data_IF_881692960091
#
_entry.id   IF_881692960091
#
_cell.length_a   1.000
_cell.length_b   1.000
_cell.length_c   1.000
_cell.angle_alpha   90.00
_cell.angle_beta   90.00
_cell.angle_gamma   90.00
#
_symmetry.space_group_name_H-M   'P 1'
#
loop_
_entity.id
_entity.type
_entity.pdbx_description
1 polymer ?
#
# COMPACT_ATOMS: atom_id res chain seq x y z
N UNK A 1 21.25 -33.22 13.63
CA UNK A 1 20.50 -32.08 14.28
C UNK A 1 21.33 -30.53 14.61
N UNK A 2 21.37 -29.71 13.75
CA UNK A 2 21.77 -28.74 14.19
C UNK A 2 21.04 -27.04 14.69
N UNK A 3 20.90 -27.40 16.39
CA UNK A 3 19.62 -26.29 16.86
C UNK A 3 20.31 -24.80 16.70
N UNK A 4 19.64 -23.61 16.18
CA UNK A 4 20.41 -22.67 15.93
C UNK A 4 19.84 -21.91 17.06
N UNK A 5 20.72 -21.35 17.38
CA UNK A 5 21.00 -19.96 18.65
C UNK A 5 19.47 -19.36 18.70
N UNK A 6 18.77 -19.74 19.43
CA UNK A 6 17.77 -18.55 20.53
C UNK A 6 19.00 -16.84 20.83
N UNK A 7 18.09 -16.11 20.12
CA UNK A 7 19.25 -14.80 20.52
C UNK A 7 19.22 -14.00 19.70
N UNK A 8 18.36 -13.21 19.31
CA UNK A 8 17.91 -11.83 18.97
C UNK A 8 17.58 -10.69 19.86
N UNK A 9 17.98 -10.17 20.52
CA UNK A 9 17.49 -9.03 21.77
C UNK A 9 15.84 -8.05 21.11
N UNK A 10 15.18 -8.64 22.35
CA UNK A 10 13.69 -7.98 21.61
C UNK A 10 14.26 -6.43 22.36
N UNK A 11 14.49 -5.61 21.52
CA UNK A 11 14.05 -4.14 21.47
C UNK A 11 12.23 -4.20 21.96
N UNK A 12 11.83 -3.33 23.06
CA UNK A 12 10.86 -3.72 23.27
C UNK A 12 10.14 -2.33 22.53
N UNK A 13 9.43 -3.05 21.48
CA UNK A 13 8.23 -2.26 20.68
C UNK A 13 7.81 -1.19 21.91
N UNK A 14 7.70 0.06 21.45
CA UNK A 14 7.42 0.91 21.98
C UNK A 14 5.75 0.70 22.91
N UNK A 15 5.26 0.16 22.11
CA UNK A 15 3.58 -0.86 21.88
C UNK A 15 3.70 -1.86 21.53
N UNK A 16 2.49 -2.21 22.21
CA UNK A 16 2.06 -3.89 22.87
C UNK A 16 2.00 -4.77 21.64
N UNK A 17 2.04 -5.57 21.31
CA UNK A 17 1.89 -6.61 20.25
C UNK A 17 0.28 -6.07 19.93
N UNK A 18 -0.54 -6.28 20.20
CA UNK A 18 -1.66 -5.96 19.90
C UNK A 18 -2.29 -4.39 19.00
N UNK A 19 -1.29 -3.32 19.13
CA UNK A 19 -1.50 -1.67 19.20
C UNK A 19 -0.73 -2.20 17.46
N UNK A 20 0.65 -2.96 17.43
CA UNK A 20 1.76 -2.93 16.31
C UNK A 20 0.72 -3.79 15.57
N UNK A 21 -0.31 -4.88 15.73
CA UNK A 21 -1.09 -5.28 14.74
C UNK A 21 -2.18 -4.66 13.90
N UNK A 22 -2.76 -3.42 15.34
CA UNK A 22 -3.44 -2.74 15.14
C UNK A 22 -3.61 -1.35 13.59
N UNK A 23 -2.09 -0.99 13.60
CA UNK A 23 -1.23 -0.29 12.76
C UNK A 23 -1.16 -0.75 11.64
N UNK A 24 -0.45 -2.40 11.42
CA UNK A 24 -0.79 -3.11 10.49
C UNK A 24 -1.93 -3.20 9.66
N UNK A 25 -2.90 -3.53 10.57
CA UNK A 25 -4.18 -3.33 9.64
C UNK A 25 -4.74 -2.06 9.00
N UNK A 26 -4.30 -1.13 10.05
CA UNK A 26 -4.80 0.08 9.64
C UNK A 26 -4.25 0.66 8.38
N UNK A 27 -2.80 0.41 8.68
CA UNK A 27 -2.11 1.04 7.11
C UNK A 27 -2.59 0.04 5.95
N UNK A 28 -2.31 -1.25 6.05
CA UNK A 28 -3.58 -2.00 5.21
C UNK A 28 -4.23 -1.04 4.46
N UNK A 29 -5.33 -1.17 5.38
CA UNK A 29 -6.70 -0.64 5.00
C UNK A 29 -6.64 0.80 4.22
N UNK A 30 -6.19 1.85 4.89
CA UNK A 30 -6.10 2.93 3.98
C UNK A 30 -5.12 2.92 2.98
N UNK A 31 -4.25 1.96 2.71
CA UNK A 31 -3.24 2.07 1.68
C UNK A 31 -4.71 1.44 0.72
N UNK A 32 -4.86 0.62 0.87
CA UNK A 32 -5.96 0.13 -0.58
C UNK A 32 -7.00 1.10 -0.53
N UNK A 33 -7.71 1.31 0.07
CA UNK A 33 -8.49 2.54 0.05
C UNK A 33 -7.95 3.55 -0.96
N UNK A 34 -7.51 4.00 -0.07
CA UNK A 34 -6.71 5.48 -0.88
C UNK A 34 -6.10 4.79 -2.80
N UNK A 35 -5.83 3.78 -2.80
CA UNK A 35 -5.24 3.11 -3.86
C UNK A 35 -6.14 2.81 -5.26
N UNK A 36 -7.82 2.32 -4.68
CA UNK A 36 -8.69 2.03 -5.23
C UNK A 36 -10.07 3.07 -5.52
N UNK A 37 -9.89 4.11 -4.84
CA UNK A 37 -10.70 4.94 -4.48
C UNK A 37 -11.33 6.00 -5.92
N UNK A 38 -9.83 6.01 -6.88
CA UNK A 38 -9.75 6.33 -8.53
C UNK A 38 -10.48 5.63 -9.39
N UNK A 39 -10.87 4.38 -9.10
CA UNK A 39 -11.70 3.37 -9.84
C UNK A 39 -13.10 4.18 -10.63
N UNK A 40 -13.51 3.94 -9.82
CA UNK A 40 -14.85 4.73 -9.95
C UNK A 40 -14.84 5.77 -10.97
N UNK A 41 -13.86 7.11 -10.18
CA UNK A 41 -13.57 8.17 -10.39
C UNK A 41 -12.94 8.21 -11.95
N UNK A 42 -12.88 7.69 -12.65
CA UNK A 42 -12.30 7.72 -13.85
C UNK A 42 -12.80 8.36 -15.01
N UNK A 43 -13.99 8.45 -15.00
CA UNK A 43 -14.65 8.95 -15.84
C UNK A 43 -14.91 10.53 -15.67
N UNK A 44 -15.63 10.52 -14.74
CA UNK A 44 -15.17 12.15 -13.69
C UNK A 44 -13.71 12.77 -13.63
N UNK A 45 -12.77 12.13 -13.88
CA UNK A 45 -11.15 12.75 -14.07
C UNK A 45 -11.47 12.99 -15.68
N UNK A 46 -12.07 11.79 -16.61
CA UNK A 46 -11.89 12.41 -17.93
C UNK A 46 -13.05 13.40 -18.21
N UNK A 47 -13.77 13.92 -18.05
CA UNK A 47 -14.92 14.78 -18.10
C UNK A 47 -14.03 16.56 -17.75
N UNK A 48 -13.11 16.18 -16.35
CA UNK A 48 -13.03 17.58 -15.83
C UNK A 48 -11.57 17.82 -16.78
N UNK A 49 -11.12 16.77 -17.04
CA UNK A 49 -9.32 17.27 -18.28
C UNK A 49 -10.03 17.35 -19.79
N UNK A 50 -11.24 17.19 -19.90
CA UNK A 50 -11.62 17.08 -20.80
C UNK A 50 -10.81 15.92 -22.29
N UNK A 51 -10.42 14.79 -21.99
CA UNK A 51 -9.27 13.85 -22.11
C UNK A 51 -10.66 12.31 -22.82
N UNK A 52 -10.17 11.90 -23.82
CA UNK A 52 -10.89 10.53 -24.28
C UNK A 52 -10.88 9.53 -23.19
N UNK A 53 -12.13 8.65 -22.65
CA UNK A 53 -11.98 8.15 -21.28
C UNK A 53 -11.04 7.01 -21.97
N UNK A 54 -10.40 6.98 -22.68
CA UNK A 54 -9.29 5.80 -22.97
C UNK A 54 -7.95 6.36 -22.51
N UNK A 55 -7.80 7.67 -22.46
CA UNK A 55 -6.57 8.11 -21.60
C UNK A 55 -6.55 8.10 -20.43
N UNK A 56 -7.91 7.98 -19.73
CA UNK A 56 -8.08 8.22 -18.35
C UNK A 56 -7.66 6.79 -17.85
N UNK A 57 -7.62 5.60 -18.30
CA UNK A 57 -7.09 4.15 -18.34
C UNK A 57 -5.63 4.22 -18.17
N UNK A 58 -5.27 5.20 -18.22
CA UNK A 58 -3.30 5.28 -18.38
C UNK A 58 -3.46 5.28 -16.77
N UNK A 59 -4.38 5.97 -15.94
CA UNK A 59 -4.29 6.21 -14.29
C UNK A 59 -4.08 4.27 -14.31
N UNK A 60 -4.79 4.03 -14.27
CA UNK A 60 -4.77 2.56 -13.76
C UNK A 60 -3.40 1.48 -14.54
N UNK A 61 -2.95 1.99 -15.69
CA UNK A 61 -1.80 1.25 -16.08
C UNK A 61 -0.60 1.82 -15.44
N UNK A 62 -0.36 3.03 -15.25
CA UNK A 62 1.09 3.66 -14.91
C UNK A 62 0.71 3.21 -13.54
N UNK A 63 -0.06 2.91 -12.61
CA UNK A 63 0.12 2.55 -11.23
C UNK A 63 0.18 0.96 -11.45
N UNK A 64 -0.29 -0.03 -12.22
CA UNK A 64 -0.35 -1.31 -11.82
C UNK A 64 1.46 -1.65 -12.77
N UNK A 65 1.62 -1.01 -13.50
CA UNK A 65 3.22 -1.67 -13.63
C UNK A 65 4.27 -1.58 -12.76
N UNK A 66 4.36 -0.36 -11.90
CA UNK A 66 5.91 -0.54 -11.04
C UNK A 66 5.08 -1.53 -9.83
N UNK A 67 3.75 -1.21 -10.17
CA UNK A 67 3.33 -2.14 -8.58
C UNK A 67 3.63 -3.73 -8.90
N UNK A 68 3.47 -4.01 -10.07
CA UNK A 68 4.19 -5.41 -10.47
C UNK A 68 5.13 -5.82 -10.29
N UNK A 69 6.36 -4.84 -10.68
CA UNK A 69 7.94 -5.08 -10.56
C UNK A 69 8.14 -4.84 -9.19
N UNK A 70 7.78 -3.89 -8.30
CA UNK A 70 8.10 -3.78 -7.18
C UNK A 70 8.45 -4.88 -5.89
N UNK A 71 7.66 -5.60 -6.04
CA UNK A 71 8.25 -6.75 -5.39
C UNK A 71 9.51 -7.58 -5.98
N UNK A 72 9.91 -7.22 -6.77
CA UNK A 72 11.53 -7.85 -7.23
C UNK A 72 12.49 -6.80 -7.01
N UNK A 73 11.74 -5.50 -6.82
CA UNK A 73 13.15 -4.61 -6.52
C UNK A 73 13.14 -4.46 -4.50
N UNK A 74 12.03 -4.61 -4.44
CA UNK A 74 12.01 -4.04 -2.44
C UNK A 74 12.11 -5.36 -2.12
N UNK A 75 12.16 -6.69 -2.63
CA UNK A 75 13.19 -7.82 -1.87
C UNK A 75 14.13 -7.80 -2.01
N UNK A 76 15.09 -6.78 -2.59
CA UNK A 76 16.67 -6.04 -2.63
C UNK A 76 16.58 -5.17 -1.35
N UNK A 77 16.05 -4.32 -1.43
CA UNK A 77 15.90 -2.72 -0.98
C UNK A 77 15.61 -3.74 0.58
N UNK A 78 14.96 -4.38 0.90
CA UNK A 78 14.77 -5.00 2.25
C UNK A 78 15.75 -5.66 3.13
N UNK A 79 16.94 -6.02 1.98
CA UNK A 79 18.58 -6.74 2.43
C UNK A 79 19.11 -5.47 3.40
N UNK A 80 19.12 -4.48 2.41
CA UNK A 80 19.64 -2.92 3.37
C UNK A 80 18.77 -1.75 3.77
N UNK A 81 17.77 -2.41 4.37
CA UNK A 81 17.06 -0.90 5.30
C UNK A 81 16.12 -1.97 5.82
N UNK A 82 15.83 -1.07 6.97
CA UNK A 82 14.48 -2.13 7.61
C UNK A 82 13.30 -1.58 7.76
N UNK A 83 12.62 -2.89 7.92
CA UNK A 83 11.11 -1.98 7.46
C UNK A 83 10.86 -0.82 8.02
N UNK A 84 10.96 -0.56 9.37
CA UNK A 84 10.14 0.70 9.88
C UNK A 84 10.82 1.97 8.82
N UNK A 85 12.22 1.94 8.59
CA UNK A 85 12.34 2.82 7.82
C UNK A 85 11.87 3.15 6.54
N UNK A 86 11.78 1.63 6.25
CA UNK A 86 10.90 1.93 4.43
C UNK A 86 9.54 2.13 4.49
N UNK A 87 9.37 2.16 5.52
CA UNK A 87 7.30 2.28 5.68
C UNK A 87 7.29 3.66 6.07
N UNK A 88 8.25 4.22 7.20
CA UNK A 88 8.50 5.58 6.97
C UNK A 88 8.58 6.54 6.28
N UNK A 89 9.23 5.89 5.11
CA UNK A 89 9.25 6.69 3.70
C UNK A 89 8.11 6.77 2.45
N UNK A 90 7.82 5.40 2.91
CA UNK A 90 6.60 4.77 1.58
C UNK A 90 5.44 5.58 2.26
N UNK A 91 4.73 4.85 2.98
CA UNK A 91 3.61 5.79 3.48
C UNK A 91 3.54 6.91 3.29
N UNK A 92 4.36 7.89 4.14
CA UNK A 92 4.00 9.28 3.51
C UNK A 92 4.19 9.76 2.28
N UNK A 93 4.78 9.14 1.40
CA UNK A 93 5.21 9.60 0.05
C UNK A 93 3.91 9.22 -0.70
N UNK A 94 3.24 7.79 -0.72
CA UNK A 94 2.22 7.50 -1.19
C UNK A 94 0.92 8.44 -0.71
N UNK A 95 0.10 8.68 1.00
CA UNK A 95 0.07 9.57 0.88
C UNK A 95 -0.26 10.99 0.31
N UNK A 96 0.94 11.70 0.47
CA UNK A 96 1.49 13.36 -0.38
C UNK A 96 0.83 12.80 -1.53
N UNK A 97 1.38 11.84 -2.33
CA UNK A 97 0.96 11.68 -3.74
C UNK A 97 -0.39 11.64 -4.17
N UNK A 98 -0.87 10.86 -3.37
CA UNK A 98 -2.67 11.19 -3.19
C UNK A 98 -3.64 12.39 -2.76
N UNK A 99 -2.78 12.82 -1.66
CA UNK A 99 -3.31 14.11 -1.44
C UNK A 99 -3.12 15.33 -3.11
N UNK A 100 -1.75 15.07 -3.57
CA UNK A 100 -1.35 16.33 -4.55
C UNK A 100 -1.98 15.76 -5.68
N UNK A 101 -2.88 14.80 -5.73
CA UNK A 101 -3.59 14.42 -6.83
C UNK A 101 -4.83 15.68 -7.17
N UNK A 102 -5.12 15.69 -6.16
CA UNK A 102 -6.65 16.64 -5.67
C UNK A 102 -6.44 18.17 -6.19
N UNK A 103 -4.82 18.56 -6.22
CA UNK A 103 -4.64 19.84 -6.32
C UNK A 103 -3.81 19.99 -7.87
N UNK A 104 -3.80 19.11 -8.76
CA UNK A 104 -3.09 18.44 -9.90
C UNK A 104 -3.72 19.13 -11.23
N UNK A 105 -3.17 20.31 -11.60
CA UNK A 105 -3.52 21.23 -12.38
C UNK A 105 -3.93 20.71 -13.78
N UNK A 106 -3.24 18.94 -14.14
CA UNK A 106 -2.79 18.85 -15.24
C UNK A 106 -3.03 17.30 -15.33
N UNK A 107 -3.41 17.01 -16.18
CA UNK A 107 -3.99 15.12 -15.93
C UNK A 107 -2.17 14.63 -16.43
N UNK A 108 -1.06 14.84 -17.03
CA UNK A 108 0.29 14.19 -16.75
C UNK A 108 1.26 14.85 -14.82
N UNK A 109 0.36 15.88 -14.67
CA UNK A 109 0.97 15.47 -13.30
C UNK A 109 0.02 14.66 -12.55
N UNK A 110 -1.20 14.23 -12.71
CA UNK A 110 -1.76 13.25 -11.95
C UNK A 110 -1.45 11.51 -12.41
N UNK A 111 -1.16 11.50 -13.54
CA UNK A 111 0.05 9.90 -14.27
C UNK A 111 1.14 10.12 -12.95
N UNK A 112 1.50 11.06 -13.23
CA UNK A 112 3.08 11.29 -12.09
C UNK A 112 2.79 10.77 -11.19
N UNK A 113 1.66 11.47 -10.47
CA UNK A 113 1.58 10.85 -8.72
C UNK A 113 1.01 9.54 -8.94
N UNK A 114 0.14 9.14 -9.71
CA UNK A 114 -0.31 8.06 -9.73
C UNK A 114 0.90 6.55 -9.63
N UNK A 115 2.06 7.15 -10.90
CA UNK A 115 3.34 6.31 -10.77
C UNK A 115 3.69 6.29 -9.49
N UNK A 116 3.83 7.62 -8.45
CA UNK A 116 4.45 7.25 -7.03
C UNK A 116 3.52 6.64 -6.85
N UNK A 117 1.95 6.30 -6.38
CA UNK A 117 1.90 5.41 -6.14
C UNK A 117 1.72 3.96 -6.41
N UNK A 118 1.82 3.57 -7.41
CA UNK A 118 2.38 2.50 -8.06
C UNK A 118 3.51 1.98 -7.43
N UNK A 119 4.73 2.78 -7.09
CA UNK A 119 6.07 2.57 -7.11
C UNK A 119 5.88 2.51 -5.30
N UNK A 120 5.25 2.94 -4.57
CA UNK A 120 4.79 3.15 -2.82
C UNK A 120 4.23 1.78 -2.56
N UNK A 121 2.94 1.39 -3.24
CA UNK A 121 2.48 0.59 -3.14
C UNK A 121 3.14 -0.96 -2.67
N UNK A 122 3.57 -1.73 -3.99
CA UNK A 122 4.22 -2.58 -3.25
C UNK A 122 5.17 -3.11 -1.85
N UNK A 123 6.07 -1.87 -2.10
CA UNK A 123 6.55 -1.60 -1.08
C UNK A 123 6.16 -1.99 0.51
N UNK A 124 4.92 -1.03 0.59
CA UNK A 124 4.31 -0.96 2.08
C UNK A 124 3.91 -2.06 1.95
N UNK A 125 3.10 -3.28 1.47
CA UNK A 125 2.71 -4.58 0.89
C UNK A 125 3.45 -5.54 1.87
N UNK A 126 4.96 -5.19 0.98
CA UNK A 126 5.88 -5.96 1.23
C UNK A 126 6.17 -5.98 2.73
N UNK A 127 6.70 -4.55 2.77
CA UNK A 127 6.93 -4.19 4.75
C UNK A 127 6.00 -4.99 5.36
N UNK A 128 4.85 -4.86 5.52
CA UNK A 128 3.52 -5.03 6.53
C UNK A 128 3.53 -7.18 6.42
N UNK A 129 3.75 -7.44 5.22
CA UNK A 129 3.58 -8.93 5.16
C UNK A 129 5.03 -9.68 6.09
N UNK A 130 6.38 -8.81 5.68
CA UNK A 130 7.27 -9.20 6.48
C UNK A 130 6.92 -8.82 7.60
N UNK A 131 6.46 -7.84 8.15
CA UNK A 131 5.80 -7.36 9.72
C UNK A 131 5.37 -8.48 10.25
N UNK A 132 4.28 -8.49 9.78
CA UNK A 132 3.40 -9.86 10.29
C UNK A 132 4.43 -11.84 10.16
N UNK A 133 4.95 -11.87 9.36
CA UNK A 133 5.71 -13.18 9.93
C UNK A 133 6.80 -13.02 10.54
N UNK A 134 7.50 -11.97 11.17
CA UNK A 134 8.51 -12.18 12.02
C UNK A 134 7.72 -12.04 13.33
N UNK A 135 6.22 -11.51 13.22
CA UNK A 135 5.87 -10.96 14.44
C UNK A 135 4.94 -12.56 15.16
N UNK A 136 4.44 -13.18 14.20
CA UNK A 136 3.44 -14.24 14.65
C UNK A 136 3.96 -15.82 13.36
N UNK A 137 4.19 -16.64 14.00
CA UNK A 137 4.47 -18.44 13.89
C UNK A 137 3.41 -19.46 13.63
N UNK A 138 3.16 -20.45 12.72
CA UNK A 138 2.24 -21.60 12.83
C UNK A 138 1.26 -21.08 13.09
N UNK A 139 -0.24 -21.34 13.77
CA UNK A 139 -0.93 -20.99 13.51
C UNK A 139 -1.20 -19.44 13.86
N UNK A 140 -1.03 -18.70 14.39
CA UNK A 140 -1.15 -17.31 15.07
C UNK A 140 -0.94 -16.78 13.33
N UNK A 141 0.78 -16.98 12.68
CA UNK A 141 0.74 -16.69 11.37
C UNK A 141 -0.63 -16.82 10.36
N UNK A 142 -0.88 -17.62 10.44
CA UNK A 142 -2.13 -17.65 9.20
C UNK A 142 -3.19 -17.40 9.97
N UNK A 143 -3.85 -16.93 10.83
CA UNK A 143 -5.04 -16.31 11.73
C UNK A 143 -4.22 -14.75 10.98
N UNK A 144 -3.60 -14.40 11.13
CA UNK A 144 -3.13 -13.18 11.14
C UNK A 144 -2.80 -12.72 9.75
N UNK A 145 -1.97 -13.45 8.83
CA UNK A 145 -2.17 -13.13 7.30
C UNK A 145 -3.70 -13.37 6.49
N UNK A 146 -4.78 -14.34 7.30
CA UNK A 146 -5.72 -14.02 6.90
C UNK A 146 -6.89 -12.41 6.99
N UNK A 147 -6.73 -12.06 8.12
CA UNK A 147 -6.84 -11.30 8.56
C UNK A 147 -6.54 -9.67 8.03
N UNK A 148 -5.15 -10.20 7.64
CA UNK A 148 -4.40 -9.16 6.34
C UNK A 148 -5.18 -9.06 4.98
N UNK A 149 -5.46 -10.28 4.44
CA UNK A 149 -5.95 -10.02 3.36
C UNK A 149 -7.33 -9.86 3.44
N UNK A 150 -8.54 -10.56 4.41
CA UNK A 150 -9.37 -9.72 4.76
C UNK A 150 -9.63 -8.05 4.72
N UNK A 151 -8.68 -7.35 5.28
CA UNK A 151 -8.20 -6.24 5.59
C UNK A 151 -8.09 -5.85 4.35
N UNK A 152 -7.11 -5.90 3.37
CA UNK A 152 -6.95 -5.78 1.70
C UNK A 152 -8.60 -5.52 1.03
N UNK A 153 -8.87 -7.06 1.12
CA UNK A 153 -10.14 -6.89 -0.10
C UNK A 153 -11.37 -5.79 0.65
N UNK A 154 -11.34 -5.70 1.89
CA UNK A 154 -12.20 -4.61 2.61
C UNK A 154 -12.11 -3.12 2.16
N UNK A 155 -10.67 -3.19 2.62
CA UNK A 155 -10.35 -1.37 1.82
C UNK A 155 -10.60 -1.58 0.53
N UNK A 156 -10.29 -2.16 -0.25
CA UNK A 156 -10.06 -2.11 -1.58
C UNK A 156 -11.66 -2.11 -1.96
N UNK A 157 -12.95 -2.29 -1.69
CA UNK A 157 -14.41 -2.59 -1.49
C UNK A 157 -14.59 -1.37 -1.09
N UNK A 158 -14.00 -1.01 -0.16
CA UNK A 158 -14.56 0.19 0.75
C UNK A 158 -14.12 1.76 -0.13
N UNK A 159 -12.75 1.36 -0.98
CA UNK A 159 -12.42 2.39 -1.64
C UNK A 159 -13.40 2.69 -2.94
N UNK A 160 -13.72 1.86 -3.45
CA UNK A 160 -14.41 2.06 -4.84
C UNK A 160 -15.84 2.52 -4.42
N UNK A 161 -16.75 2.55 -3.00
CA UNK A 161 -17.93 2.51 -2.57
C UNK A 161 -17.77 3.36 -2.33
N UNK A 162 -16.73 4.40 -1.58
CA UNK A 162 -16.96 5.69 -1.18
C UNK A 162 -16.27 6.43 -2.56
N UNK A 163 -15.27 6.32 -3.62
CA UNK A 163 -14.92 6.65 -4.57
C UNK A 163 -16.17 6.83 -5.53
N UNK A 164 -17.45 5.58 -5.53
CA UNK A 164 -18.75 5.83 -6.65
C UNK A 164 -19.27 6.41 -6.02
N UNK A 165 -19.30 7.14 -4.87
CA UNK A 165 -20.86 8.42 -4.12
C UNK A 165 -19.94 9.92 -4.26
N UNK A 166 -18.71 9.94 -4.70
CA UNK A 166 -18.36 11.54 -4.63
C UNK A 166 -18.23 11.24 -6.98
N UNK A 167 -18.40 10.40 -7.29
CA UNK A 167 -18.04 10.51 -8.48
C UNK A 167 -19.22 11.26 -9.51
#
# INVERSE_FOLDING_TARGET
MKKLPQGRARGAAPFGRAAEFAVTLLLTFTTYLGFYFIQPMLATIAQHFRIPPSRAGLLITVAIVPFAVGPLIYGRVLKRLSLRKLLALLVPAGGLALAACTFAPSFPLVLAFRLVQGVTLPGILMCLTAHIALRDSGSQLQRSMALYATTTTFGAFLGRVVGSSVS
#
